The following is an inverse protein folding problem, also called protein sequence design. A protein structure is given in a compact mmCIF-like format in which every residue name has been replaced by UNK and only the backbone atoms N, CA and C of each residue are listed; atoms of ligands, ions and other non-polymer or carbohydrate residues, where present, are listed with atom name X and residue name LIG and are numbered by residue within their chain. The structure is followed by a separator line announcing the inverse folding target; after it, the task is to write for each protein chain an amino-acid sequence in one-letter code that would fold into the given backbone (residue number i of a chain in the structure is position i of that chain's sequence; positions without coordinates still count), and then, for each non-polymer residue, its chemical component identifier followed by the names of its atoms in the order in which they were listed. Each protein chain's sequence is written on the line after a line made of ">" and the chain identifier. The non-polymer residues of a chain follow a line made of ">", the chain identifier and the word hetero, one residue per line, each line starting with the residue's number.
data_IF_102182479669
#
_entry.id   IF_102182479669
#
_cell.length_a   1.000
_cell.length_b   1.000
_cell.length_c   1.000
_cell.angle_alpha   90.00
_cell.angle_beta   90.00
_cell.angle_gamma   90.00
#
_symmetry.space_group_name_H-M   'P 1'
#
loop_
_entity.id
_entity.type
_entity.pdbx_description
1 polymer ?
#
# COMPACT_ATOMS: atom_id res chain seq x y z
N UNK A 1 26.16 11.89 9.43
CA UNK A 1 24.53 12.91 8.77
C UNK A 1 24.90 13.60 7.66
N UNK A 2 26.16 14.26 7.78
CA UNK A 2 26.09 15.39 6.10
C UNK A 2 26.29 14.03 4.85
N UNK A 3 26.25 13.13 4.92
CA UNK A 3 26.24 12.02 3.80
C UNK A 3 25.19 12.08 3.27
N UNK A 4 24.02 11.80 4.47
CA UNK A 4 22.73 11.61 4.07
C UNK A 4 21.96 12.96 3.32
N UNK A 5 22.67 14.22 4.13
CA UNK A 5 21.91 15.47 3.55
C UNK A 5 22.15 15.73 1.86
N UNK A 6 23.33 15.42 1.66
CA UNK A 6 23.99 15.38 0.28
C UNK A 6 23.19 14.77 -0.56
N UNK A 7 22.87 13.25 -0.56
CA UNK A 7 22.40 12.17 -0.98
C UNK A 7 20.83 12.68 -1.12
N UNK A 8 20.39 13.53 -0.60
CA UNK A 8 18.97 13.52 -0.60
C UNK A 8 18.67 14.82 -1.30
N UNK A 9 19.27 16.09 -1.24
CA UNK A 9 19.86 16.78 -2.17
C UNK A 9 19.59 16.17 -3.57
N UNK A 10 20.66 16.18 -3.87
CA UNK A 10 20.57 15.00 -5.25
C UNK A 10 19.91 14.59 -5.58
N UNK A 11 18.95 13.79 -4.83
CA UNK A 11 17.77 13.03 -5.36
C UNK A 11 16.79 14.27 -5.63
N UNK A 12 16.21 14.91 -5.33
CA UNK A 12 15.61 15.75 -5.19
C UNK A 12 15.84 16.66 -6.66
N UNK A 13 17.06 17.18 -6.75
CA UNK A 13 17.68 17.90 -8.20
C UNK A 13 17.66 17.00 -9.04
N UNK A 14 17.65 15.24 -9.32
CA UNK A 14 17.57 14.25 -10.23
C UNK A 14 16.26 14.31 -10.19
N UNK A 15 15.40 14.17 -9.52
CA UNK A 15 13.89 13.54 -9.70
C UNK A 15 12.93 14.78 -10.14
N UNK A 16 13.36 16.34 -9.73
CA UNK A 16 12.86 17.74 -10.34
C UNK A 16 12.42 17.18 -12.07
N UNK A 17 13.00 17.29 -12.84
CA UNK A 17 12.66 17.35 -14.02
C UNK A 17 11.46 16.19 -14.31
N UNK A 18 11.58 15.08 -14.49
CA UNK A 18 10.83 13.82 -14.23
C UNK A 18 9.46 14.46 -13.36
N UNK A 19 9.04 15.02 -12.29
CA UNK A 19 8.35 15.29 -11.52
C UNK A 19 7.70 16.33 -12.52
N UNK A 20 8.20 17.42 -12.98
CA UNK A 20 7.95 18.73 -13.53
C UNK A 20 7.23 18.51 -15.07
N UNK A 21 7.66 16.95 -15.79
CA UNK A 21 7.10 16.68 -16.86
C UNK A 21 6.26 15.47 -16.98
N UNK A 22 6.19 14.95 -15.40
CA UNK A 22 4.56 14.53 -14.71
C UNK A 22 3.45 15.41 -14.61
N UNK A 23 4.19 16.55 -14.25
CA UNK A 23 3.20 17.49 -13.89
C UNK A 23 2.23 18.36 -15.23
N UNK A 24 3.24 18.63 -16.10
CA UNK A 24 2.75 19.13 -17.70
C UNK A 24 2.08 18.22 -18.05
N UNK A 25 3.30 17.37 -18.58
CA UNK A 25 2.14 15.77 -18.98
C UNK A 25 0.59 15.50 -18.56
N UNK A 26 0.45 15.36 -17.34
CA UNK A 26 -0.66 15.29 -17.11
C UNK A 26 -1.95 16.41 -16.37
N UNK A 27 -1.38 17.43 -16.65
CA UNK A 27 -1.77 18.39 -15.99
C UNK A 27 -2.42 18.46 -14.59
N UNK A 28 -1.48 18.48 -13.66
CA UNK A 28 -1.93 18.08 -12.10
C UNK A 28 -1.88 19.48 -11.70
N UNK A 29 -3.19 20.00 -10.45
CA UNK A 29 -3.23 20.84 -9.87
C UNK A 29 -1.68 21.08 -9.43
N UNK A 30 -1.21 22.76 -8.68
CA UNK A 30 0.04 22.61 -8.15
C UNK A 30 0.39 21.61 -6.88
N UNK A 31 -0.75 21.73 -5.48
CA UNK A 31 -0.20 21.35 -4.67
C UNK A 31 -0.84 19.34 -4.99
N UNK A 32 -1.19 19.38 -5.82
CA UNK A 32 -0.39 17.47 -6.80
C UNK A 32 0.93 17.56 -6.53
N UNK A 33 1.08 18.68 -7.53
CA UNK A 33 2.69 18.81 -7.68
C UNK A 33 3.38 19.05 -6.87
N UNK A 34 3.43 19.55 -6.08
CA UNK A 34 3.97 19.76 -4.93
C UNK A 34 4.30 18.38 -4.19
N UNK A 35 3.29 17.81 -3.87
CA UNK A 35 3.16 16.91 -3.02
C UNK A 35 3.85 15.52 -3.51
N UNK A 36 3.88 15.62 -5.33
CA UNK A 36 4.47 14.17 -6.20
C UNK A 36 6.16 14.84 -5.91
N UNK A 37 6.96 15.84 -5.63
CA UNK A 37 7.97 16.46 -5.27
C UNK A 37 8.64 15.52 -3.84
N UNK A 38 7.73 15.58 -2.66
CA UNK A 38 8.05 14.92 -2.07
C UNK A 38 8.04 13.24 -1.55
N UNK A 39 6.55 12.93 -2.38
CA UNK A 39 6.26 11.75 -2.45
C UNK A 39 7.21 10.70 -3.08
N UNK A 40 7.54 11.32 -4.50
CA UNK A 40 8.35 10.56 -5.51
C UNK A 40 10.42 10.15 -4.79
N UNK A 41 10.43 11.12 -4.20
CA UNK A 41 12.02 10.70 -2.96
C UNK A 41 11.96 9.63 -2.47
N UNK A 42 10.84 9.90 -1.29
CA UNK A 42 10.27 9.34 -0.73
C UNK A 42 10.09 7.67 -0.86
N UNK A 43 9.35 7.43 -2.21
CA UNK A 43 9.42 6.33 -2.19
C UNK A 43 10.82 5.48 -2.98
N UNK A 44 11.73 6.42 -3.84
CA UNK A 44 12.88 5.91 -4.29
C UNK A 44 14.09 5.83 -2.78
N UNK A 45 13.96 6.23 -1.68
CA UNK A 45 14.13 5.88 -0.51
C UNK A 45 13.84 4.86 0.31
N UNK A 46 12.73 4.73 0.21
CA UNK A 46 12.07 3.70 0.77
C UNK A 46 12.16 2.32 0.01
N UNK A 47 12.38 2.19 -1.32
CA UNK A 47 12.96 1.13 -2.05
C UNK A 47 14.11 0.72 -2.02
N UNK A 48 15.12 1.67 -1.83
CA UNK A 48 16.40 1.83 -2.74
C UNK A 48 16.78 3.02 -3.62
N UNK A 49 18.14 3.09 -3.36
CA UNK A 49 18.21 3.88 -4.79
C UNK A 49 18.74 3.21 -5.97
N UNK A 50 19.19 1.79 -6.29
CA UNK A 50 18.65 1.04 -7.20
C UNK A 50 17.13 1.01 -7.89
N UNK A 51 16.01 1.20 -7.51
CA UNK A 51 14.49 1.29 -7.30
C UNK A 51 14.42 2.70 -8.44
N UNK A 52 15.74 3.58 -8.57
CA UNK A 52 14.46 5.04 -9.14
C UNK A 52 14.39 4.84 -10.49
N UNK A 53 14.92 4.73 -10.96
CA UNK A 53 14.49 4.09 -12.72
C UNK A 53 13.32 3.59 -12.81
N UNK A 54 12.86 2.32 -11.87
CA UNK A 54 11.31 2.02 -11.73
C UNK A 54 10.38 2.32 -11.11
N UNK A 55 10.53 2.87 -10.10
CA UNK A 55 9.60 4.23 -9.49
C UNK A 55 9.43 5.45 -10.31
N UNK A 56 10.41 5.64 -10.79
CA UNK A 56 10.04 7.24 -11.94
C UNK A 56 8.75 6.50 -12.99
N UNK A 57 9.38 5.04 -14.03
CA UNK A 57 8.38 4.52 -14.62
C UNK A 57 7.06 4.07 -14.15
N UNK A 58 7.13 4.45 -12.77
CA UNK A 58 5.41 3.83 -12.05
C UNK A 58 4.35 5.11 -12.22
N UNK A 59 5.49 6.29 -11.40
CA UNK A 59 4.64 6.85 -11.45
C UNK A 59 4.42 8.09 -13.14
N UNK A 60 5.21 8.03 -14.04
CA UNK A 60 4.83 8.03 -15.17
C UNK A 60 3.61 6.75 -15.93
N UNK A 61 3.27 5.59 -15.68
CA UNK A 61 2.50 4.95 -16.02
C UNK A 61 0.89 4.98 -15.54
N UNK A 62 0.82 5.73 -14.53
CA UNK A 62 0.57 5.74 -13.37
C UNK A 62 -0.59 7.15 -13.05
N UNK A 63 -1.17 7.65 -14.21
CA UNK A 63 -1.86 9.17 -13.64
C UNK A 63 -2.78 9.40 -12.62
N UNK A 64 -3.05 10.38 -12.29
CA UNK A 64 -4.25 10.72 -11.07
C UNK A 64 -4.90 11.08 -11.99
N UNK A 65 -6.22 10.43 -11.75
CA UNK A 65 -7.17 11.03 -12.31
C UNK A 65 -8.20 11.50 -11.70
N UNK A 66 -8.39 13.68 -11.27
CA UNK A 66 -9.17 14.12 -10.70
C UNK A 66 -11.22 13.81 -10.89
N UNK A 67 -11.78 13.26 -10.13
CA UNK A 67 -13.04 13.44 -10.35
C UNK A 67 -13.94 13.80 -9.34
N UNK A 68 -14.72 14.80 -9.85
CA UNK A 68 -15.76 15.40 -9.09
C UNK A 68 -17.29 14.84 -8.69
N UNK A 69 -17.16 13.46 -8.13
CA UNK A 69 -18.23 12.80 -8.49
C UNK A 69 -18.26 12.12 -6.64
N UNK A 70 -19.50 12.74 -5.96
CA UNK A 70 -19.35 12.29 -4.71
C UNK A 70 -19.57 10.95 -4.42
N UNK A 71 -18.05 10.12 -3.41
CA UNK A 71 -18.44 8.75 -3.00
C UNK A 71 -18.25 9.49 -1.48
N UNK A 72 -18.99 9.05 -0.80
CA UNK A 72 -18.76 9.21 0.73
C UNK A 72 -18.09 7.92 1.30
N UNK A 73 -17.87 7.38 0.40
CA UNK A 73 -17.40 5.70 1.11
C UNK A 73 -15.32 5.65 0.41
N UNK A 74 -15.68 6.26 -0.60
CA UNK A 74 -13.62 5.88 -1.11
C UNK A 74 -12.94 7.27 -1.28
N UNK A 75 -12.20 8.28 -1.03
CA UNK A 75 -11.37 9.46 -1.35
C UNK A 75 -10.82 9.27 -2.38
N UNK A 76 -9.97 8.39 -2.71
CA UNK A 76 -8.80 7.88 -3.51
C UNK A 76 -8.68 6.11 -3.90
N UNK A 77 -8.11 5.57 -4.95
CA UNK A 77 -8.41 4.13 -4.93
C UNK A 77 -7.60 4.49 -6.47
N UNK A 78 -6.49 3.17 -6.38
CA UNK A 78 -5.62 2.83 -7.16
C UNK A 78 -6.37 1.46 -8.16
N UNK A 79 -6.33 1.63 -9.31
CA UNK A 79 -7.37 0.57 -9.91
C UNK A 79 -6.35 0.15 -11.60
N UNK A 80 -6.07 -1.23 -11.94
CA UNK A 80 -5.59 -1.85 -12.88
C UNK A 80 -6.36 -2.56 -13.85
N UNK A 81 -6.70 -2.12 -14.77
CA UNK A 81 -8.33 -3.01 -15.79
C UNK A 81 -7.51 -3.46 -16.48
N UNK A 82 -7.51 -4.96 -16.94
CA UNK A 82 -6.98 -5.41 -18.13
C UNK A 82 -7.90 -5.36 -19.10
N UNK A 83 -7.10 -5.13 -20.22
CA UNK A 83 -7.91 -5.20 -22.15
C UNK A 83 -6.80 -6.27 -22.39
N UNK A 84 -7.76 -6.32 -24.02
CA UNK A 84 -7.01 -6.87 -25.19
C UNK A 84 -6.65 -6.04 -25.60
N UNK A 85 -5.55 -5.78 -25.94
CA UNK A 85 -4.63 -5.31 -27.18
C UNK A 85 -3.83 -6.45 -28.18
N UNK A 86 -4.20 -6.60 -29.31
CA UNK A 86 -3.41 -7.69 -30.48
C UNK A 86 -3.20 -8.40 -29.58
N UNK A 87 -4.37 -9.44 -29.22
CA UNK A 87 -3.93 -10.52 -28.88
C UNK A 87 -3.39 -10.93 -27.72
N UNK A 88 -2.78 -10.11 -26.54
CA UNK A 88 -2.41 -9.62 -25.65
C UNK A 88 -2.91 -9.27 -24.32
N UNK A 89 -2.66 -9.36 -23.23
CA UNK A 89 -3.51 -8.81 -22.44
C UNK A 89 -2.54 -7.38 -21.80
N UNK A 90 -2.94 -6.38 -21.53
CA UNK A 90 -2.82 -5.29 -21.09
C UNK A 90 -3.33 -4.79 -20.21
N UNK A 91 -2.86 -4.02 -19.47
CA UNK A 91 -3.24 -3.12 -18.31
C UNK A 91 -3.55 -1.41 -18.40
N UNK A 92 -4.43 -0.79 -18.13
CA UNK A 92 -4.14 0.42 -18.39
C UNK A 92 -4.76 0.79 -16.30
N UNK A 93 -3.82 1.40 -15.83
CA UNK A 93 -3.26 1.63 -14.44
C UNK A 93 -3.60 3.16 -14.53
N UNK A 94 -4.15 3.24 -13.22
CA UNK A 94 -4.75 4.94 -12.39
C UNK A 94 -5.07 5.10 -11.10
N UNK A 95 -4.91 6.32 -10.90
CA UNK A 95 -5.12 6.42 -9.29
C UNK A 95 -6.45 7.71 -9.79
N UNK A 96 -7.31 7.25 -9.20
CA UNK A 96 -8.89 8.00 -8.79
C UNK A 96 -8.78 8.65 -7.30
N UNK A 97 -8.80 10.18 -7.75
CA UNK A 97 -9.11 11.19 -6.27
C UNK A 97 -10.54 11.27 -6.85
N UNK A 98 -10.86 11.20 -5.76
CA UNK A 98 -12.89 11.84 -5.35
C UNK A 98 -12.90 13.18 -4.63
N UNK A 99 -13.90 13.82 -4.91
CA UNK A 99 -13.86 15.29 -3.87
C UNK A 99 -13.04 15.89 -3.36
N UNK A 100 -12.32 16.29 -4.67
CA UNK A 100 -10.47 16.78 -4.53
C UNK A 100 -10.58 17.89 -3.55
N UNK A 101 -11.57 18.84 -4.08
CA UNK A 101 -11.56 20.40 -3.25
C UNK A 101 -11.73 20.27 -2.02
N UNK A 102 -12.06 19.20 -1.45
CA UNK A 102 -12.51 19.24 0.01
C UNK A 102 -11.34 18.11 0.77
N UNK A 103 -10.37 18.08 0.21
CA UNK A 103 -9.47 16.57 1.44
C UNK A 103 -8.53 17.79 1.60
N UNK A 104 -8.09 17.61 2.88
CA UNK A 104 -7.24 18.57 3.86
C UNK A 104 -5.95 17.88 3.55
N UNK A 105 -5.12 18.53 3.25
CA UNK A 105 -3.55 18.12 3.15
C UNK A 105 -3.30 16.54 3.39
N UNK A 106 -2.91 16.90 4.31
CA UNK A 106 -2.60 15.19 5.26
C UNK A 106 -3.35 14.37 4.45
N UNK A 107 -5.04 13.97 4.31
CA UNK A 107 -5.56 13.36 3.76
C UNK A 107 -5.02 13.15 2.64
N UNK A 108 -4.66 14.37 1.42
CA UNK A 108 -4.56 14.20 0.21
C UNK A 108 -3.14 13.47 0.32
N UNK A 109 -2.13 13.54 0.89
CA UNK A 109 -0.86 12.77 1.56
C UNK A 109 -1.38 11.35 1.95
N UNK A 110 -1.91 11.08 2.53
CA UNK A 110 -1.97 9.42 2.30
C UNK A 110 -2.54 8.78 1.87
N UNK A 111 -3.50 9.77 1.06
CA UNK A 111 -4.29 8.49 0.12
C UNK A 111 -3.51 8.89 -1.10
N UNK A 112 -2.59 9.49 -1.79
CA UNK A 112 -1.94 9.65 -2.54
C UNK A 112 -0.49 8.46 -2.64
N UNK A 113 -0.32 8.86 -1.19
CA UNK A 113 1.03 7.83 -0.81
C UNK A 113 0.68 6.05 -0.77
N UNK A 114 -0.76 5.78 -0.30
CA UNK A 114 -1.27 4.73 -0.16
C UNK A 114 -1.52 3.94 -1.44
N UNK A 115 -2.12 4.82 -2.30
CA UNK A 115 -2.37 4.35 -3.99
C UNK A 115 -1.39 4.37 -4.84
N UNK A 116 -0.12 5.11 -4.13
CA UNK A 116 0.71 4.58 -5.16
C UNK A 116 1.62 3.79 -4.75
N UNK A 117 1.48 3.60 -3.45
CA UNK A 117 2.01 2.20 -2.65
C UNK A 117 1.50 1.05 -3.47
N UNK A 118 0.25 0.73 -3.58
CA UNK A 118 -0.69 -0.25 -4.09
C UNK A 118 0.01 0.05 -5.64
N UNK A 119 -0.29 0.54 -6.30
CA UNK A 119 0.67 0.98 -7.78
C UNK A 119 1.99 0.10 -7.77
N UNK A 120 3.14 1.01 -6.69
CA UNK A 120 4.78 0.46 -6.68
C UNK A 120 4.54 -1.27 -6.68
N UNK A 121 3.78 -1.84 -6.04
CA UNK A 121 4.00 -2.87 -5.01
C UNK A 121 3.10 -4.31 -6.41
N UNK A 122 2.42 -3.94 -7.26
CA UNK A 122 1.70 -4.23 -8.37
C UNK A 122 1.93 -4.63 -9.93
N UNK A 123 3.03 -3.21 -9.81
CA UNK A 123 3.57 -3.05 -11.21
C UNK A 123 4.38 -4.46 -12.40
N UNK A 124 5.72 -4.98 -11.24
CA UNK A 124 5.91 -5.87 -11.49
C UNK A 124 5.16 -7.86 -11.07
N UNK A 125 5.63 -7.93 -12.49
CA UNK A 125 4.76 -9.60 -12.74
C UNK A 125 2.96 -9.87 -12.58
N UNK A 126 3.01 -8.38 -13.26
CA UNK A 126 1.37 -7.97 -12.62
C UNK A 126 0.06 -8.99 -13.09
N UNK A 127 0.44 -9.45 -14.33
CA UNK A 127 -0.41 -10.81 -15.76
C UNK A 127 0.31 -12.46 -15.56
N UNK A 128 -0.50 -12.83 -15.12
CA UNK A 128 0.20 -14.22 -15.35
C UNK A 128 -1.64 -15.02 -16.42
N UNK A 129 -0.65 -15.44 -17.19
CA UNK A 129 -1.90 -16.04 -18.34
C UNK A 129 -2.05 -17.85 -17.90
N UNK A 130 -3.05 -18.38 -17.95
CA UNK A 130 -3.44 -19.67 -17.14
C UNK A 130 -4.07 -19.99 -18.09
N UNK A 131 -3.88 -19.86 -19.54
CA UNK A 131 -4.81 -20.67 -20.89
C UNK A 131 -6.24 -19.56 -20.91
N UNK A 132 -7.44 -20.63 -20.68
CA UNK A 132 -8.37 -19.60 -20.72
C UNK A 132 -8.64 -18.87 -19.49
N UNK A 133 -8.01 -18.68 -18.43
CA UNK A 133 -8.46 -17.41 -17.67
C UNK A 133 -6.82 -17.07 -17.62
N UNK A 134 -6.88 -15.96 -16.88
CA UNK A 134 -5.52 -15.40 -15.85
C UNK A 134 -5.65 -14.63 -14.86
N UNK A 135 -4.71 -14.06 -14.22
CA UNK A 135 -4.99 -13.59 -12.85
C UNK A 135 -4.22 -11.97 -13.16
N UNK A 136 -4.32 -11.01 -12.36
CA UNK A 136 -4.00 -9.47 -12.16
C UNK A 136 -3.20 -9.53 -10.50
N UNK A 137 -2.14 -9.34 -10.66
CA UNK A 137 -2.00 -8.69 -9.36
C UNK A 137 -1.53 -7.80 -8.85
N UNK A 138 -2.13 -7.43 -7.27
CA UNK A 138 -2.58 -6.59 -6.89
C UNK A 138 -1.76 -6.70 -5.09
N UNK A 139 -0.71 -6.02 -5.46
CA UNK A 139 0.33 -6.77 -4.36
C UNK A 139 0.48 -8.34 -4.17
N UNK A 140 -0.09 -8.43 -3.10
CA UNK A 140 0.33 -9.56 -2.82
C UNK A 140 -1.20 -10.59 -2.84
N UNK A 141 -2.01 -10.42 -3.67
CA UNK A 141 -3.35 -10.58 -4.21
C UNK A 141 -3.56 -10.83 -5.53
N UNK A 142 -4.12 -12.22 -6.12
CA UNK A 142 -4.59 -11.97 -7.10
C UNK A 142 -6.16 -11.48 -7.44
N UNK A 143 -6.49 -11.23 -8.17
CA UNK A 143 -7.56 -11.40 -9.39
C UNK A 143 -7.82 -12.11 -10.58
N UNK A 144 -8.38 -12.99 -10.66
CA UNK A 144 -8.66 -14.52 -11.00
C UNK A 144 -9.37 -13.63 -12.71
N UNK A 145 -9.27 -13.42 -13.48
CA UNK A 145 -10.46 -13.07 -14.82
C UNK A 145 -10.26 -14.16 -16.00
N UNK A 146 -11.63 -14.06 -16.26
CA UNK A 146 -12.33 -14.90 -17.63
C UNK A 146 -11.09 -14.39 -18.53
N UNK A 147 -10.42 -14.79 -19.17
CA UNK A 147 -9.90 -14.59 -20.57
C UNK A 147 -10.69 -14.12 -21.59
N UNK A 148 -12.18 -14.77 -21.70
CA UNK A 148 -12.97 -14.45 -23.27
C UNK A 148 -13.70 -13.01 -23.03
N UNK A 149 -14.12 -13.14 -21.39
CA UNK A 149 -14.88 -12.05 -21.21
C UNK A 149 -14.37 -10.97 -20.21
N UNK A 150 -13.29 -10.91 -20.18
CA UNK A 150 -12.45 -9.77 -19.19
C UNK A 150 -13.74 -9.70 -17.89
N UNK A 151 -14.33 -10.87 -17.26
CA UNK A 151 -15.16 -10.58 -16.74
C UNK A 151 -14.04 -11.02 -15.09
N UNK A 152 -14.22 -10.37 -13.95
CA UNK A 152 -13.71 -10.93 -12.68
C UNK A 152 -14.57 -12.09 -12.14
N UNK A 153 -13.87 -13.46 -12.13
CA UNK A 153 -14.15 -14.48 -11.43
C UNK A 153 -14.43 -14.18 -9.69
N UNK A 154 -13.22 -13.99 -9.42
CA UNK A 154 -12.71 -14.01 -7.64
C UNK A 154 -11.72 -13.40 -7.53
N UNK A 155 -11.74 -12.73 -6.58
CA UNK A 155 -10.12 -12.59 -5.74
C UNK A 155 -9.65 -13.28 -4.94
N UNK A 156 -8.51 -13.32 -4.76
CA UNK A 156 -7.67 -13.93 -3.30
C UNK A 156 -8.28 -13.09 -1.64
N UNK A 157 -8.23 -14.18 -1.31
CA UNK A 157 -8.90 -13.54 0.08
C UNK A 157 -7.16 -12.56 1.08
N UNK A 158 -6.18 -12.69 0.28
CA UNK A 158 -5.53 -11.87 0.96
C UNK A 158 -5.24 -10.39 0.94
N UNK A 159 -5.97 -9.76 0.51
CA UNK A 159 -6.65 -8.34 0.18
C UNK A 159 -6.26 -8.14 1.70
N UNK A 160 -7.24 -8.25 2.84
CA UNK A 160 -6.66 -7.48 3.99
C UNK A 160 -5.28 -7.32 4.34
N UNK A 161 -4.64 -8.50 4.24
CA UNK A 161 -3.08 -8.65 4.73
C UNK A 161 -2.10 -7.23 3.82
N UNK A 162 -3.14 -7.69 2.56
CA UNK A 162 -2.09 -6.28 1.41
C UNK A 162 -2.54 -5.11 1.83
N UNK A 163 -3.73 -4.53 2.72
CA UNK A 163 -3.95 -3.66 3.13
C UNK A 163 -3.43 -3.12 4.31
N UNK A 164 -3.44 -4.41 4.98
CA UNK A 164 -2.67 -3.39 6.65
C UNK A 164 -0.99 -3.19 6.18
N UNK A 165 -0.35 -4.14 5.08
CA UNK A 165 1.47 -3.67 4.75
C UNK A 165 0.87 -2.34 4.26
N UNK A 166 0.35 -2.59 3.35
CA UNK A 166 0.20 -1.11 2.70
C UNK A 166 0.06 0.07 3.13
N UNK A 167 -0.73 -0.24 4.72
CA UNK A 167 -0.77 0.98 5.44
C UNK A 167 0.39 1.56 6.15
N UNK A 168 0.96 0.09 6.81
CA UNK A 168 2.33 0.25 7.46
C UNK A 168 3.19 0.79 6.63
N UNK A 169 3.35 1.02 5.35
CA UNK A 169 4.38 1.21 4.82
C UNK A 169 4.29 2.42 4.32
N UNK A 170 2.68 3.21 4.12
CA UNK A 170 2.62 4.23 3.86
C UNK A 170 2.72 5.21 5.02
N UNK A 171 2.43 4.63 6.31
CA UNK A 171 3.09 5.38 7.11
C UNK A 171 4.83 5.90 7.33
N UNK A 172 5.80 4.45 7.02
CA UNK A 172 7.17 4.39 6.69
C UNK A 172 7.25 5.61 5.97
N UNK A 173 6.44 5.64 4.40
CA UNK A 173 6.98 6.52 3.42
C UNK A 173 6.01 8.23 3.93
N UNK A 174 5.88 8.40 4.85
CA UNK A 174 4.60 9.44 5.27
C UNK A 174 5.90 9.97 6.35
N UNK A 175 6.66 8.96 7.29
CA UNK A 175 7.93 9.50 8.05
C UNK A 175 9.01 9.65 7.57
N UNK A 176 9.36 9.07 6.09
CA UNK A 176 10.61 9.56 5.30
C UNK A 176 10.13 11.54 4.71
N UNK A 177 9.03 11.24 4.44
CA UNK A 177 8.84 12.67 4.20
C UNK A 177 8.77 13.77 4.94
N UNK A 178 8.22 13.74 6.22
CA UNK A 178 8.85 13.93 7.65
C UNK A 178 10.00 14.52 7.71
N UNK A 179 11.23 13.27 7.45
CA UNK A 179 12.30 13.62 7.80
C UNK A 179 13.25 14.47 7.21
N UNK A 180 12.80 14.58 5.87
CA UNK A 180 12.97 15.87 5.01
C UNK A 180 12.96 17.45 5.43
N UNK A 181 11.99 17.18 6.61
CA UNK A 181 11.95 18.76 7.50
C UNK A 181 13.91 19.08 7.97
N UNK A 182 14.58 18.48 8.10
CA UNK A 182 16.08 18.52 8.63
C UNK A 182 16.83 19.23 7.37
N UNK A 183 15.87 19.12 6.10
CA UNK A 183 16.95 19.47 4.87
C UNK A 183 16.66 20.58 4.63
N UNK A 184 18.15 21.70 3.89
CA UNK A 184 17.54 22.87 3.12
C UNK A 184 17.17 21.75 1.79
N UNK A 185 15.98 22.36 1.77
CA UNK A 185 15.39 22.31 0.36
C UNK A 185 15.10 23.65 0.02
N UNK A 186 14.12 23.91 -1.64
CA UNK A 186 13.88 24.86 -2.44
C UNK A 186 12.31 25.25 -1.45
N UNK A 187 12.50 26.90 -1.73
CA UNK A 187 11.33 27.35 -0.92
C UNK A 187 9.85 27.04 -0.73
N UNK A 188 9.56 26.83 -2.08
CA UNK A 188 8.36 25.65 -2.77
C UNK A 188 8.32 24.60 -1.82
N UNK A 189 8.87 23.76 -1.82
CA UNK A 189 9.25 22.53 -1.20
C UNK A 189 8.98 22.34 0.27
N UNK A 190 9.82 23.39 0.92
CA UNK A 190 9.95 23.50 1.94
C UNK A 190 8.62 24.27 2.64
N UNK A 191 7.83 25.28 2.26
CA UNK A 191 6.24 25.40 2.56
C UNK A 191 5.61 24.18 2.85
N UNK A 192 5.33 23.06 1.47
CA UNK A 192 4.41 22.22 2.16
C UNK A 192 5.13 21.27 2.84
N UNK A 193 6.67 21.24 2.65
CA UNK A 193 6.92 20.36 4.04
C UNK A 193 6.71 20.90 5.05
N UNK A 194 6.26 22.20 5.63
CA UNK A 194 6.02 22.75 6.90
C UNK A 194 5.12 22.68 7.69
N UNK A 195 4.16 22.34 6.55
CA UNK A 195 2.71 22.18 6.95
C UNK A 195 2.53 20.48 7.20
N UNK A 196 3.12 19.92 6.48
CA UNK A 196 3.02 18.22 7.05
C UNK A 196 3.56 18.37 8.38
N UNK A 197 4.64 19.08 8.18
CA UNK A 197 5.71 18.83 9.45
C UNK A 197 4.84 19.54 11.00
N UNK A 198 3.97 20.51 10.74
CA UNK A 198 3.10 21.14 11.67
C UNK A 198 1.91 19.93 12.35
N UNK A 199 1.93 18.83 11.13
CA UNK A 199 0.49 18.27 11.69
C UNK A 199 0.91 16.64 11.90
N UNK A 200 2.31 16.52 12.09
CA UNK A 200 3.08 15.23 12.76
C UNK A 200 3.80 15.04 13.42
N UNK A 201 3.19 15.01 14.78
CA UNK A 201 4.09 15.10 16.30
C UNK A 201 4.53 13.57 16.57
N UNK A 202 5.88 13.40 16.17
CA UNK A 202 6.99 12.05 16.10
C UNK A 202 6.26 11.34 14.92
N UNK A 203 6.09 10.40 14.78
CA UNK A 203 5.72 9.12 13.71
C UNK A 203 4.14 9.66 13.50
N UNK A 204 3.67 9.94 12.11
CA UNK A 204 2.62 9.11 11.22
C UNK A 204 2.17 7.93 11.77
N UNK A 205 0.51 8.12 11.45
CA UNK A 205 0.04 6.68 12.01
C UNK A 205 -1.64 7.16 11.08
N UNK A 206 -1.61 6.15 10.01
CA UNK A 206 -2.70 6.43 8.77
C UNK A 206 -3.83 5.87 9.65
N UNK A 207 -5.28 6.27 9.30
CA UNK A 207 -6.46 6.03 9.88
C UNK A 207 -7.19 4.69 9.21
N UNK A 208 -6.27 3.53 8.39
CA UNK A 208 -7.08 2.43 7.72
C UNK A 208 -6.94 1.44 8.79
N UNK A 209 -8.23 0.49 8.74
CA UNK A 209 -7.82 -0.47 8.97
C UNK A 209 -8.00 -0.35 10.77
N UNK A 210 -8.79 -0.53 11.68
CA UNK A 210 -9.01 -0.45 13.07
C UNK A 210 -9.02 -1.54 13.72
N UNK A 211 -9.62 -2.77 13.70
CA UNK A 211 -8.67 -3.77 14.50
C UNK A 211 -7.72 -4.69 14.12
N UNK A 212 -8.17 -4.70 12.63
CA UNK A 212 -7.09 -5.64 12.24
C UNK A 212 -5.51 -5.23 12.35
N UNK A 213 -5.30 -3.91 11.76
CA UNK A 213 -3.77 -3.27 12.30
C UNK A 213 -3.60 -3.14 13.18
N UNK A 214 -4.34 -2.93 14.56
CA UNK A 214 -4.00 -3.20 15.53
C UNK A 214 -3.72 -4.80 16.02
N UNK A 215 -4.23 -5.98 15.49
CA UNK A 215 -3.95 -7.47 15.59
C UNK A 215 -2.60 -7.36 15.45
N UNK A 216 -2.50 -7.31 13.95
CA UNK A 216 -1.38 -7.26 13.33
C UNK A 216 -0.08 -6.10 13.62
N UNK A 217 -0.47 -4.88 14.38
CA UNK A 217 1.07 -4.42 14.80
C UNK A 217 1.85 -5.28 15.19
N UNK A 218 2.27 -6.15 15.95
CA UNK A 218 3.42 -6.81 16.35
C UNK A 218 4.03 -7.74 15.53
N UNK A 219 2.87 -8.25 14.18
CA UNK A 219 3.75 -8.65 13.04
C UNK A 219 4.42 -7.73 12.06
N UNK A 220 3.47 -6.64 12.42
CA UNK A 220 4.08 -5.14 11.12
C UNK A 220 5.92 -4.92 11.95
N UNK A 221 5.71 -4.96 12.87
CA UNK A 221 7.58 -4.50 13.77
C UNK A 221 8.08 -5.44 13.76
N UNK A 222 7.71 -6.91 13.28
CA UNK A 222 8.66 -7.88 13.13
C UNK A 222 9.52 -7.56 11.47
N UNK A 223 10.69 -7.22 12.07
CA UNK A 223 11.72 -7.08 10.45
C UNK A 223 11.77 -7.56 9.62
N UNK A 224 12.01 -9.22 10.08
CA UNK A 224 12.01 -10.42 9.07
C UNK A 224 10.69 -10.46 8.48
N UNK A 225 9.25 -10.16 9.28
CA UNK A 225 8.10 -10.24 8.35
C UNK A 225 8.18 -9.17 7.45
N UNK A 226 8.26 -7.78 7.53
CA UNK A 226 7.58 -6.73 7.01
C UNK A 226 8.97 -6.36 5.89
N UNK A 227 10.56 -6.77 6.33
CA UNK A 227 10.85 -6.96 5.01
C UNK A 227 11.25 -7.84 3.94
N UNK A 228 10.84 -9.13 4.40
CA UNK A 228 10.71 -9.95 3.67
C UNK A 228 9.26 -9.52 2.81
N UNK A 229 8.06 -9.36 2.97
CA UNK A 229 6.76 -9.08 2.36
C UNK A 229 6.98 -7.35 1.44
N UNK A 230 8.01 -6.55 2.09
CA UNK A 230 7.92 -5.65 0.86
C UNK A 230 9.15 -6.08 -0.23
N UNK A 231 10.02 -6.73 0.09
CA UNK A 231 11.03 -7.39 -1.20
C UNK A 231 9.74 -7.95 -2.23
N UNK A 232 9.18 -9.38 -1.24
CA UNK A 232 8.64 -10.23 -2.24
C UNK A 232 7.49 -9.14 -3.76
N UNK A 233 6.71 -8.40 -2.27
CA UNK A 233 5.56 -7.74 -3.14
C UNK A 233 6.35 -6.37 -4.05
N UNK A 234 7.40 -6.24 -4.17
CA UNK A 234 8.16 -4.88 -4.49
C UNK A 234 8.93 -5.77 -6.13
N UNK A 235 9.05 -6.69 -6.13
CA UNK A 235 9.92 -7.97 -7.36
C UNK A 235 8.43 -8.74 -7.48
N UNK A 236 7.09 -8.67 -7.32
CA UNK A 236 6.41 -9.43 -7.87
C UNK A 236 6.73 -11.19 -7.80
N UNK A 237 6.95 -11.44 -6.55
CA UNK A 237 7.68 -12.71 -6.61
C UNK A 237 6.96 -13.26 -4.88
N UNK A 238 5.80 -13.39 -5.65
CA UNK A 238 4.39 -13.66 -4.07
C UNK A 238 4.42 -15.23 -4.01
N UNK A 239 4.61 -15.90 -4.97
CA UNK A 239 3.99 -17.24 -4.99
C UNK A 239 4.65 -18.50 -3.90
N UNK A 240 5.53 -18.09 -3.25
CA UNK A 240 6.38 -18.97 -1.90
C UNK A 240 5.55 -18.25 -0.45
N UNK A 241 5.38 -17.43 -0.44
CA UNK A 241 4.51 -16.52 0.61
C UNK A 241 3.82 -17.34 1.74
N UNK A 242 3.11 -17.87 0.79
CA UNK A 242 2.16 -19.02 2.25
C UNK A 242 3.21 -20.02 2.73
N UNK A 243 4.29 -20.64 1.63
CA UNK A 243 4.93 -21.66 2.31
C UNK A 243 5.91 -21.04 3.33
N UNK A 244 6.47 -19.89 2.94
CA UNK A 244 7.62 -19.03 4.08
C UNK A 244 7.00 -18.73 5.05
N UNK A 245 5.74 -18.54 5.20
CA UNK A 245 5.05 -18.39 6.96
C UNK A 245 4.65 -19.52 7.32
N UNK A 246 3.97 -20.70 6.25
CA UNK A 246 4.13 -21.72 7.20
C UNK A 246 5.31 -22.13 7.96
N UNK A 247 6.35 -22.18 7.20
CA UNK A 247 7.83 -22.77 7.20
C UNK A 247 8.53 -21.82 8.92
N UNK A 248 8.37 -20.49 9.17
CA UNK A 248 8.72 -19.63 10.36
C UNK A 248 7.39 -20.59 11.69
N UNK A 249 5.98 -20.25 11.42
CA UNK A 249 5.73 -21.07 12.22
C UNK A 249 5.63 -22.67 12.33
N UNK A 250 6.11 -23.21 11.57
CA UNK A 250 6.38 -24.64 11.73
C UNK A 250 5.08 -25.55 11.30
N UNK A 251 4.00 -25.23 10.68
CA UNK A 251 2.72 -25.65 10.49
C UNK A 251 2.16 -25.54 9.12
N UNK A 252 1.79 -26.62 8.31
CA UNK A 252 1.34 -25.87 6.94
C UNK A 252 0.32 -25.64 7.30
N UNK A 253 -0.58 -24.50 6.48
CA UNK A 253 -1.65 -24.10 6.17
C UNK A 253 -1.91 -22.65 7.46
N UNK A 254 -1.36 -22.25 7.80
CA UNK A 254 -1.22 -21.37 9.03
C UNK A 254 -1.23 -20.03 8.35
N UNK A 255 -0.44 -19.67 7.37
CA UNK A 255 -1.17 -18.94 6.73
C UNK A 255 -2.28 -18.60 6.14
N UNK A 256 -2.99 -19.48 5.66
CA UNK A 256 -4.38 -19.57 5.28
C UNK A 256 -5.24 -19.31 6.29
N UNK A 257 -4.90 -20.41 6.95
CA UNK A 257 -5.82 -20.09 9.15
C UNK A 257 -5.74 -18.65 9.10
N UNK A 258 -4.34 -17.80 9.20
CA UNK A 258 -4.57 -16.55 9.49
C UNK A 258 -5.24 -15.16 8.73
N UNK A 259 -5.00 -15.48 7.05
CA UNK A 259 -5.95 -14.82 6.48
C UNK A 259 -7.37 -15.01 6.53
N UNK A 260 -7.58 -16.10 6.81
CA UNK A 260 -9.30 -16.93 6.96
C UNK A 260 -10.01 -16.29 8.83
N UNK A 261 -9.08 -15.96 9.38
CA UNK A 261 -9.14 -15.43 10.74
C UNK A 261 -9.30 -14.04 10.75
N UNK A 262 -8.82 -12.91 9.75
CA UNK A 262 -8.71 -11.77 9.58
C UNK A 262 -10.05 -11.55 9.16
N UNK A 263 -10.13 -12.36 7.72
CA UNK A 263 -11.72 -12.02 6.97
C UNK A 263 -12.61 -12.40 8.31
N UNK A 264 -13.00 -13.42 8.59
CA UNK A 264 -13.90 -13.79 9.52
C UNK A 264 -14.06 -12.20 10.64
N UNK A 265 -12.99 -12.14 11.36
CA UNK A 265 -13.70 -10.91 12.01
C UNK A 265 -14.05 -9.87 11.02
N UNK A 266 -12.93 -8.99 10.14
CA UNK A 266 -13.85 -7.81 9.74
C UNK A 266 -15.04 -8.21 9.67
N UNK A 267 -15.75 -9.22 9.13
CA UNK A 267 -17.22 -10.06 8.87
C UNK A 267 -18.17 -9.60 10.20
N UNK A 268 -17.46 -10.40 11.46
CA UNK A 268 -17.56 -10.05 12.60
C UNK A 268 -17.93 -8.53 13.00
N UNK A 269 -16.81 -8.09 12.53
CA UNK A 269 -17.43 -6.10 13.12
C UNK A 269 -18.07 -5.87 12.15
N UNK A 270 -18.46 -5.75 10.66
CA UNK A 270 -19.46 -5.35 10.27
C UNK A 270 -21.19 -5.89 11.23
N UNK A 271 -20.96 -7.23 11.21
CA UNK A 271 -21.77 -7.90 11.56
C UNK A 271 -22.36 -6.70 13.19
N UNK A 272 -20.95 -7.03 13.64
CA UNK A 272 -21.51 -6.66 15.44
C UNK A 272 -21.77 -4.86 15.21
N UNK A 273 -21.78 -4.19 14.52
CA UNK A 273 -22.48 -2.65 14.46
C UNK A 273 -23.82 -2.82 13.96
N UNK A 274 -24.27 -3.72 13.27
CA UNK A 274 -25.54 -3.60 12.45
C UNK A 274 -26.42 -4.51 13.62
N UNK A 275 -26.18 -5.20 14.63
CA UNK A 275 -27.18 -6.11 15.10
C UNK A 275 -27.43 -5.33 16.34
N UNK A 276 -28.80 -5.34 17.13
CA UNK A 276 -28.99 -4.85 17.87
C UNK A 276 -29.58 -6.14 19.26
N UNK A 277 -29.50 -7.96 19.12
CA UNK A 277 -29.26 -8.72 19.61
C UNK A 277 -27.87 -8.97 19.51
N UNK A 278 -27.50 -10.27 20.45
CA UNK A 278 -26.46 -11.57 20.68
C UNK A 278 -25.07 -10.46 20.20
N UNK A 279 -24.81 -9.61 20.70
CA UNK A 279 -23.68 -8.80 20.58
C UNK A 279 -23.03 -9.67 21.45
N UNK A 280 -22.79 -9.62 22.50
CA UNK A 280 -22.02 -10.60 23.82
C UNK A 280 -21.87 -11.88 22.36
N UNK A 281 -22.58 -12.47 21.95
CA UNK A 281 -22.02 -13.74 21.64
C UNK A 281 -20.82 -13.53 20.11
N UNK A 282 -21.03 -12.36 19.26
CA UNK A 282 -20.49 -11.82 18.34
C UNK A 282 -18.75 -11.43 18.95
N UNK A 283 -19.14 -10.84 20.00
CA UNK A 283 -17.99 -10.08 20.72
C UNK A 283 -17.04 -11.16 21.11
N UNK A 284 -17.44 -12.46 21.64
CA UNK A 284 -16.58 -13.96 22.27
C UNK A 284 -16.07 -14.31 20.41
N UNK A 285 -16.85 -14.46 20.09
CA UNK A 285 -16.59 -15.33 18.41
C UNK A 285 -14.65 -14.04 17.85
N UNK A 286 -14.97 -12.70 18.10
CA UNK A 286 -14.01 -11.88 17.78
C UNK A 286 -12.90 -12.08 18.69
N UNK A 287 -13.10 -12.27 19.93
CA UNK A 287 -11.99 -12.18 21.27
C UNK A 287 -11.20 -13.72 21.24
N UNK A 288 -12.35 -14.71 20.60
CA UNK A 288 -11.53 -16.41 20.37
C UNK A 288 -10.85 -16.12 18.97
N UNK A 289 -10.68 -15.38 18.21
CA UNK A 289 -10.25 -15.79 16.79
C UNK A 289 -8.93 -14.44 16.64
N UNK A 290 -9.01 -13.42 17.57
CA UNK A 290 -8.01 -12.41 17.55
C UNK A 290 -6.79 -13.27 19.03
N UNK A 291 -7.48 -14.31 20.08
CA UNK A 291 -6.33 -15.07 20.66
C UNK A 291 -5.47 -15.76 19.90
N UNK A 292 -6.43 -16.63 19.08
CA UNK A 292 -6.01 -17.64 17.88
C UNK A 292 -4.83 -17.11 17.28
N UNK A 293 -5.18 -15.70 16.45
CA UNK A 293 -4.36 -14.41 15.60
C UNK A 293 -3.17 -14.55 16.44
N UNK A 294 -3.07 -13.96 17.71
CA UNK A 294 -2.34 -13.42 18.47
C UNK A 294 -0.99 -14.41 18.87
N UNK A 295 -1.52 -15.72 19.05
CA UNK A 295 -0.58 -17.16 18.97
C UNK A 295 0.44 -17.09 18.23
N UNK A 296 -0.33 -17.08 17.02
CA UNK A 296 0.36 -17.48 15.69
C UNK A 296 1.27 -16.42 15.23
N UNK A 297 1.30 -14.76 15.76
CA UNK A 297 2.03 -13.78 15.88
C UNK A 297 3.01 -14.17 16.83
N UNK A 298 2.97 -14.73 17.81
CA UNK A 298 3.86 -14.75 18.97
C UNK A 298 4.74 -16.00 18.73
N UNK A 299 3.78 -16.90 17.85
CA UNK A 299 4.87 -17.74 17.44
C UNK A 299 5.87 -17.98 16.62
N UNK A 300 5.54 -17.13 15.12
CA UNK A 300 5.87 -16.49 14.47
C UNK A 300 7.25 -15.77 14.66
N UNK A 301 6.70 -14.81 15.35
CA UNK A 301 7.80 -13.74 15.96
C UNK A 301 8.64 -13.96 17.02
N UNK A 302 8.76 -15.22 17.57
CA UNK A 302 9.35 -16.40 18.41
C UNK A 302 10.62 -16.94 17.42
N UNK A 303 10.07 -17.60 16.38
CA UNK A 303 11.22 -18.19 15.12
C UNK A 303 11.91 -17.47 14.33
N UNK A 304 11.57 -15.89 14.19
CA UNK A 304 12.32 -15.07 13.74
C UNK A 304 13.49 -14.68 14.84
N UNK A 305 14.74 -14.96 13.83
CA UNK A 305 16.14 -13.97 14.48
C UNK A 305 16.53 -12.71 14.52
N UNK A 306 15.65 -12.04 13.48
CA UNK A 306 15.66 -10.64 14.05
C UNK A 306 14.21 -9.92 14.40
N UNK A 307 14.32 -9.62 15.36
CA UNK A 307 13.26 -8.88 15.96
C UNK A 307 12.80 -7.67 15.76
#
# INVERSE_FOLDING_TARGET
>A
MENNVAIVQDLFRKTKVSIDNLNTKFRYPENIGHLLHLIIPAFILKYGLSAEHKILRIFESVPILIRDEHNEREQAFYTSMPRLQDGHIVTDKVIVLQNYQNIPLMSLLDNLVHEYNHAVNSFENEIMDQGDTFTLRTGICHIHYNKKTMQVIRKDDDYILEEIINTKQTEEIIDIIHSFRTIPLSNTIAATLYAIDSSISGSYTSNAYGLQSYLCKELMKNRTFLATFSSLRFSGNIDDMDSWFDQIIGKKGSYKRFIAILIRMIKLEQEYEKTVFFKKMKLNQIRSLYQEAMQMIEVFNANCNYK
#
